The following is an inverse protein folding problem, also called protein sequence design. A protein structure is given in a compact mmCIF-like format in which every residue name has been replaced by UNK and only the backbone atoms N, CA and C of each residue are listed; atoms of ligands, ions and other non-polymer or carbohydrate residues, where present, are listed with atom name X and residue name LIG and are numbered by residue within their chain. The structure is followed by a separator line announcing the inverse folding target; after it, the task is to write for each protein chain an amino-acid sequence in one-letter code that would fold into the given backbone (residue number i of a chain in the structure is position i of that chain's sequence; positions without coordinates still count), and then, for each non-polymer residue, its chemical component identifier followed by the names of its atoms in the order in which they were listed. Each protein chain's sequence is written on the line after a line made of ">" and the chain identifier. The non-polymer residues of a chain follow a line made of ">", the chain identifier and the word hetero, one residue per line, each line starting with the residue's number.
data_IF_971074503589
#
_entry.id   IF_971074503589
#
_cell.length_a   1.000
_cell.length_b   1.000
_cell.length_c   1.000
_cell.angle_alpha   90.00
_cell.angle_beta   90.00
_cell.angle_gamma   90.00
#
_symmetry.space_group_name_H-M   'P 1'
#
loop_
_entity.id
_entity.type
_entity.pdbx_description
1 polymer ?
#
# COMPACT_ATOMS: atom_id res chain seq x y z
N UNK A 1 1.41 9.11 -7.47
CA UNK A 1 0.12 9.05 -6.33
C UNK A 1 -1.13 9.96 -7.37
N UNK A 2 -1.07 11.26 -7.94
CA UNK A 2 -2.03 11.79 -8.80
C UNK A 2 -2.75 11.42 -9.75
N UNK A 3 -2.07 10.15 -10.82
CA UNK A 3 -2.71 10.05 -11.58
C UNK A 3 -4.17 9.03 -11.40
N UNK A 4 -4.39 8.29 -10.17
CA UNK A 4 -5.40 7.37 -9.92
C UNK A 4 -6.44 8.24 -9.51
N UNK A 5 -6.04 9.62 -9.46
CA UNK A 5 -7.16 10.71 -8.92
C UNK A 5 -8.85 10.76 -9.73
N UNK A 6 -9.56 9.77 -9.45
CA UNK A 6 -10.86 9.99 -9.39
C UNK A 6 -11.65 10.41 -10.70
N UNK A 7 -11.46 11.28 -11.36
CA UNK A 7 -12.55 11.46 -12.83
C UNK A 7 -12.46 10.82 -13.59
N UNK A 8 -10.81 9.98 -13.62
CA UNK A 8 -10.80 8.51 -15.03
C UNK A 8 -11.57 7.36 -14.27
N UNK A 9 -11.82 6.94 -13.59
CA UNK A 9 -11.62 5.84 -12.56
C UNK A 9 -13.57 5.89 -11.93
N UNK A 10 -13.42 6.90 -11.37
CA UNK A 10 -14.47 7.31 -10.43
C UNK A 10 -16.03 7.35 -11.43
N UNK A 11 -15.77 7.95 -12.68
CA UNK A 11 -16.80 8.13 -13.86
C UNK A 11 -17.34 9.66 -13.07
N UNK A 12 -17.91 9.97 -14.06
CA UNK A 12 -18.60 11.91 -13.31
C UNK A 12 -19.56 11.17 -12.18
N UNK A 13 -20.01 10.26 -12.07
CA UNK A 13 -21.33 9.98 -10.70
C UNK A 13 -21.06 8.76 -10.03
N UNK A 14 -19.54 8.43 -9.66
CA UNK A 14 -18.57 8.10 -8.36
C UNK A 14 -19.00 6.53 -8.18
N UNK A 15 -18.98 5.63 -9.18
CA UNK A 15 -19.68 4.20 -9.75
C UNK A 15 -18.57 3.45 -9.12
N UNK A 16 -17.16 3.56 -8.70
CA UNK A 16 -16.63 2.65 -7.75
C UNK A 16 -16.85 1.83 -6.72
N UNK A 17 -16.73 0.78 -6.39
CA UNK A 17 -16.06 -0.09 -7.10
C UNK A 17 -17.01 -1.27 -8.41
N UNK A 18 -18.61 -0.78 -8.35
CA UNK A 18 -19.40 -1.15 -9.44
C UNK A 18 -18.70 -1.09 -10.58
N UNK A 19 -17.87 0.11 -11.32
CA UNK A 19 -17.49 0.64 -12.64
C UNK A 19 -16.74 -0.83 -13.20
N UNK A 20 -16.03 -1.72 -12.11
CA UNK A 20 -14.68 -2.93 -12.66
C UNK A 20 -15.58 -3.74 -12.87
N UNK A 21 -16.95 -4.12 -13.01
CA UNK A 21 -17.69 -5.05 -13.28
C UNK A 21 -17.84 -4.97 -14.99
N UNK A 22 -17.03 -3.88 -15.73
CA UNK A 22 -17.68 -3.43 -17.30
C UNK A 22 -16.88 -3.09 -17.33
N UNK A 23 -15.48 -3.21 -16.84
CA UNK A 23 -13.84 -3.02 -17.59
C UNK A 23 -13.15 -3.94 -18.20
N UNK A 24 -13.26 -3.71 -19.68
CA UNK A 24 -13.06 -4.99 -20.75
C UNK A 24 -11.16 -5.57 -20.34
N UNK A 25 -10.95 -6.19 -20.85
CA UNK A 25 -9.30 -6.81 -20.85
C UNK A 25 -7.88 -5.59 -21.48
N UNK A 26 -8.78 -4.90 -22.48
CA UNK A 26 -7.91 -4.11 -23.18
C UNK A 26 -8.01 -2.78 -22.68
N UNK A 27 -9.12 -2.07 -21.75
CA UNK A 27 -8.81 -1.19 -20.88
C UNK A 27 -8.15 -1.44 -19.29
N UNK A 28 -8.08 -2.28 -18.95
CA UNK A 28 -7.02 -3.04 -17.68
C UNK A 28 -5.88 -2.83 -18.21
N UNK A 29 -5.43 -3.42 -19.60
CA UNK A 29 -4.02 -3.10 -19.68
C UNK A 29 -3.55 -1.66 -20.22
N UNK A 30 -4.36 -1.08 -20.63
CA UNK A 30 -3.95 0.16 -20.67
C UNK A 30 -4.49 1.12 -19.80
N UNK A 31 -5.32 0.99 -18.66
CA UNK A 31 -4.82 1.71 -17.45
C UNK A 31 -3.58 1.29 -16.67
N UNK A 32 -3.16 0.18 -16.55
CA UNK A 32 -1.64 -0.61 -16.18
C UNK A 32 -0.55 0.05 -16.86
N UNK A 33 -0.35 0.56 -18.20
CA UNK A 33 0.62 1.12 -18.97
C UNK A 33 0.28 2.22 -18.79
N UNK A 34 -0.95 3.15 -18.45
CA UNK A 34 -0.98 4.60 -18.25
C UNK A 34 -0.05 4.67 -16.99
N UNK A 35 -0.47 3.97 -15.84
CA UNK A 35 -0.02 4.27 -13.82
C UNK A 35 1.33 3.85 -14.37
N UNK A 36 2.42 3.23 -15.04
CA UNK A 36 3.33 2.91 -15.34
C UNK A 36 4.10 3.82 -15.70
N UNK A 37 3.68 4.51 -17.24
CA UNK A 37 4.39 5.97 -17.73
C UNK A 37 3.86 6.85 -17.20
N UNK A 38 2.94 7.48 -15.99
CA UNK A 38 2.90 8.31 -15.52
C UNK A 38 3.90 8.84 -13.88
N UNK A 39 4.03 6.99 -13.78
CA UNK A 39 4.86 7.01 -12.82
C UNK A 39 6.33 7.05 -12.93
N UNK A 40 6.76 7.16 -14.51
CA UNK A 40 8.09 7.15 -14.21
C UNK A 40 9.11 8.12 -14.44
N UNK A 41 8.47 9.58 -14.33
CA UNK A 41 9.35 10.32 -13.21
C UNK A 41 9.86 10.00 -12.15
N UNK A 42 8.87 9.31 -11.55
CA UNK A 42 9.18 9.12 -9.61
C UNK A 42 10.64 7.86 -9.72
N UNK A 43 10.61 7.25 -11.03
CA UNK A 43 11.26 6.39 -10.34
C UNK A 43 12.61 6.41 -11.47
N UNK A 44 12.72 6.94 -12.12
CA UNK A 44 14.28 7.19 -12.87
C UNK A 44 14.20 6.65 -13.63
N UNK A 45 15.23 5.66 -13.96
CA UNK A 45 16.16 4.23 -14.35
C UNK A 45 16.00 2.93 -13.63
N UNK A 46 15.32 2.93 -12.50
CA UNK A 46 15.13 2.00 -12.08
C UNK A 46 14.11 0.64 -12.11
N UNK A 47 14.28 -0.48 -12.68
CA UNK A 47 13.69 -1.42 -13.10
C UNK A 47 12.42 -1.56 -11.89
N UNK A 48 12.38 -1.39 -10.93
CA UNK A 48 11.48 -1.49 -9.98
C UNK A 48 11.03 -0.23 -8.67
N UNK A 49 10.07 0.04 -8.25
CA UNK A 49 9.67 0.95 -7.89
C UNK A 49 8.28 0.65 -6.48
N UNK A 50 8.85 1.13 -5.69
CA UNK A 50 7.57 1.24 -4.30
C UNK A 50 6.02 2.25 -4.36
N UNK A 51 5.14 2.17 -4.49
CA UNK A 51 4.27 2.83 -4.47
C UNK A 51 3.56 2.75 -2.99
N UNK A 52 3.70 3.80 -2.19
CA UNK A 52 3.41 3.44 -1.03
C UNK A 52 2.07 4.25 -0.04
N UNK A 53 1.01 4.33 -0.20
CA UNK A 53 -0.42 5.28 0.47
C UNK A 53 -0.89 4.22 1.04
N UNK A 54 -1.44 4.87 2.92
CA UNK A 54 -1.71 3.89 3.67
C UNK A 54 -3.01 3.12 3.22
N UNK A 55 -3.95 3.77 1.84
CA UNK A 55 -5.33 3.34 1.91
C UNK A 55 -5.52 2.79 0.79
N UNK A 56 -4.21 2.42 0.01
CA UNK A 56 -4.48 1.29 -1.40
C UNK A 56 -4.74 -0.36 -0.67
N UNK A 57 -4.94 -0.48 0.29
CA UNK A 57 -5.64 -1.64 0.83
C UNK A 57 -7.25 -1.84 0.11
N UNK A 58 -7.31 -0.29 -0.15
CA UNK A 58 -8.90 -0.39 -0.65
C UNK A 58 -9.11 -0.76 -1.62
N UNK A 59 -7.66 -0.48 -3.03
CA UNK A 59 -7.82 -0.98 -3.95
C UNK A 59 -7.41 -1.98 -4.63
N UNK A 60 -6.86 -2.98 -4.03
CA UNK A 60 -6.03 -4.12 -3.97
C UNK A 60 -6.68 -4.83 -5.25
N UNK A 61 -8.38 -5.21 -5.39
CA UNK A 61 -8.46 -5.71 -6.43
C UNK A 61 -8.16 -4.83 -8.19
N UNK A 62 -8.28 -3.79 -8.05
CA UNK A 62 -7.87 -3.11 -8.75
C UNK A 62 -6.31 -2.96 -9.72
N UNK A 63 -5.70 -2.91 -8.07
CA UNK A 63 -4.16 -3.04 -8.43
C UNK A 63 -3.88 -4.67 -9.00
N UNK A 64 -4.37 -5.34 -8.81
CA UNK A 64 -4.31 -6.68 -9.60
C UNK A 64 -4.87 -6.82 -10.62
N UNK A 65 -6.01 -6.16 -11.15
CA UNK A 65 -6.78 -6.68 -12.41
C UNK A 65 -5.75 -5.79 -13.77
N UNK A 66 -4.94 -4.45 -13.07
CA UNK A 66 -4.73 -3.65 -13.73
C UNK A 66 -3.09 -3.76 -14.00
N UNK A 67 -2.39 -4.31 -13.18
CA UNK A 67 -0.89 -4.86 -12.92
C UNK A 67 -0.77 -6.44 -12.17
N UNK A 68 -0.77 -7.29 -12.70
CA UNK A 68 -1.01 -8.72 -12.15
C UNK A 68 0.30 -8.58 -11.39
N UNK A 69 1.09 -8.16 -12.17
CA UNK A 69 2.61 -8.74 -11.73
C UNK A 69 2.93 -8.19 -10.59
N UNK A 70 2.13 -7.00 -9.83
CA UNK A 70 2.47 -6.16 -8.68
C UNK A 70 2.52 -7.25 -7.38
N UNK A 71 4.00 -6.83 -6.92
CA UNK A 71 3.67 -7.96 -5.53
C UNK A 71 3.21 -6.59 -4.19
N UNK A 72 2.43 -7.06 -3.29
CA UNK A 72 1.62 -6.75 -2.41
C UNK A 72 2.44 -6.86 -0.99
N UNK A 73 2.39 -5.67 -0.51
CA UNK A 73 2.98 -6.25 0.98
C UNK A 73 2.24 -5.34 1.69
N UNK A 74 1.60 -6.14 2.98
CA UNK A 74 0.62 -4.92 3.65
C UNK A 74 1.60 -5.50 5.07
N UNK A 75 1.88 -3.97 5.60
CA UNK A 75 2.41 -3.62 6.38
C UNK A 75 1.74 -3.28 7.72
N UNK A 76 1.55 -4.14 8.97
CA UNK A 76 0.79 -3.82 9.82
C UNK A 76 1.60 -3.69 11.31
N UNK A 77 1.27 -2.75 12.25
CA UNK A 77 1.63 -2.65 13.46
C UNK A 77 0.41 -3.15 14.27
N UNK A 78 0.80 -3.62 15.92
CA UNK A 78 -0.41 -3.56 16.53
C UNK A 78 -1.76 -2.62 16.72
N UNK A 79 -2.86 -3.52 16.61
CA UNK A 79 -3.65 -2.53 16.58
C UNK A 79 -4.14 -1.35 17.36
N UNK A 80 -3.68 -1.64 18.72
CA UNK A 80 -3.73 -0.50 19.88
C UNK A 80 -2.59 0.75 19.36
N UNK A 81 -1.43 0.38 19.25
CA UNK A 81 -0.33 1.38 19.23
C UNK A 81 -1.03 2.36 17.82
N UNK A 82 -0.74 1.28 16.49
CA UNK A 82 -1.10 2.03 15.34
C UNK A 82 -2.54 3.30 15.66
N UNK A 83 -3.81 2.86 16.33
CA UNK A 83 -4.51 3.32 16.52
C UNK A 83 -4.61 4.66 17.44
N UNK A 84 -3.30 4.85 18.27
CA UNK A 84 -2.89 5.72 18.86
C UNK A 84 -2.00 6.57 18.37
N UNK A 85 -1.42 6.14 17.61
CA UNK A 85 -0.42 6.64 17.09
C UNK A 85 -1.04 7.72 15.79
N UNK A 86 -1.98 7.02 15.33
CA UNK A 86 -2.97 8.04 14.12
C UNK A 86 -3.33 9.45 14.85
N UNK A 87 -3.83 8.97 16.18
CA UNK A 87 -4.64 10.01 17.12
C UNK A 87 -3.99 10.93 17.48
N UNK A 88 -2.76 10.46 17.57
CA UNK A 88 -1.85 11.80 17.82
C UNK A 88 -1.31 12.29 16.96
N UNK A 89 -1.70 12.17 15.78
CA UNK A 89 -1.07 12.68 14.75
C UNK A 89 -2.65 13.57 13.78
N UNK A 90 -1.80 15.29 13.52
CA UNK A 90 -2.69 15.99 13.10
C UNK A 90 -2.91 15.44 11.36
N UNK A 91 -3.35 14.53 11.06
CA UNK A 91 -3.67 14.85 9.31
C UNK A 91 -4.87 16.27 8.97
N UNK A 92 -3.85 17.00 7.70
CA UNK A 92 -4.83 18.35 7.79
C UNK A 92 -6.07 17.75 7.24
N UNK A 93 -6.07 16.72 6.23
CA UNK A 93 -6.97 16.54 5.41
C UNK A 93 -7.14 14.93 4.98
N UNK A 94 -8.49 14.11 4.90
CA UNK A 94 -8.98 13.34 4.46
C UNK A 94 -8.26 11.89 5.31
N UNK A 95 -8.03 12.05 6.35
CA UNK A 95 -8.12 11.16 7.40
C UNK A 95 -8.89 11.68 8.60
N UNK A 96 -10.12 12.11 8.76
CA UNK A 96 -10.57 12.46 9.77
C UNK A 96 -11.19 11.21 10.90
N UNK A 97 -11.25 10.33 10.40
CA UNK A 97 -11.18 8.89 11.19
C UNK A 97 -10.64 9.03 12.49
N UNK A 98 -9.38 9.33 12.24
CA UNK A 98 -7.93 9.62 12.82
C UNK A 98 -8.18 10.58 14.32
N UNK A 99 -9.56 11.10 14.75
CA UNK A 99 -9.53 12.58 15.73
C UNK A 99 -10.43 11.99 16.41
N UNK A 100 -10.91 10.79 16.33
CA UNK A 100 -11.89 9.95 18.08
C UNK A 100 -10.86 8.53 17.69
N UNK A 101 -10.71 8.07 18.98
CA UNK A 101 -10.00 6.73 19.26
C UNK A 101 -11.21 5.52 18.59
N UNK A 102 -12.46 5.66 19.25
CA UNK A 102 -13.60 4.60 18.48
C UNK A 102 -13.23 4.91 17.23
N UNK A 103 -13.49 6.18 16.33
CA UNK A 103 -13.67 5.78 14.80
C UNK A 103 -12.28 5.20 14.30
N UNK A 104 -11.05 5.45 14.65
CA UNK A 104 -9.83 4.86 14.39
C UNK A 104 -9.86 3.54 14.67
N UNK A 105 -10.20 2.70 15.92
CA UNK A 105 -10.66 1.84 15.84
C UNK A 105 -11.28 1.10 14.95
N UNK A 106 -12.55 1.51 14.45
CA UNK A 106 -13.54 0.80 13.76
C UNK A 106 -13.03 1.35 12.46
N UNK A 107 -12.39 1.82 11.82
CA UNK A 107 -11.42 1.65 10.77
C UNK A 107 -10.33 0.94 10.31
N UNK A 108 -9.87 0.78 11.44
CA UNK A 108 -8.57 -0.32 11.66
C UNK A 108 -9.38 -1.66 11.60
N UNK A 109 -10.68 -2.06 12.06
CA UNK A 109 -11.35 -3.28 11.93
C UNK A 109 -12.19 -3.58 10.75
N UNK A 110 -12.50 -2.15 9.73
CA UNK A 110 -12.60 -2.31 8.43
C UNK A 110 -11.62 -2.87 7.46
N UNK A 111 -10.20 -2.52 7.77
CA UNK A 111 -9.27 -2.66 7.21
C UNK A 111 -8.94 -4.36 7.30
N UNK A 112 -8.95 -4.43 8.52
CA UNK A 112 -8.63 -6.09 8.94
C UNK A 112 -9.62 -6.91 8.01
N UNK A 113 -11.09 -6.51 8.15
CA UNK A 113 -12.12 -7.10 7.73
C UNK A 113 -11.92 -7.84 5.69
N UNK A 114 -11.42 -6.24 5.26
CA UNK A 114 -10.81 -5.99 3.74
C UNK A 114 -9.48 -6.77 3.48
N UNK A 115 -8.88 -7.34 4.47
CA UNK A 115 -7.39 -7.42 4.26
C UNK A 115 -7.69 -9.11 3.93
N UNK A 116 -8.39 -9.27 5.43
CA UNK A 116 -8.73 -11.39 5.04
C UNK A 116 -9.70 -11.60 4.14
N UNK A 117 -10.64 -10.58 3.40
CA UNK A 117 -11.00 -10.77 1.78
C UNK A 117 -10.26 -11.05 0.85
N UNK A 118 -9.40 -10.19 0.60
CA UNK A 118 -8.24 -10.21 0.04
C UNK A 118 -7.57 -11.27 -0.22
N UNK A 119 -7.61 -11.49 0.94
CA UNK A 119 -6.34 -13.22 1.28
C UNK A 119 -7.36 -14.19 0.46
N UNK A 120 -8.32 -14.19 0.93
CA UNK A 120 -9.01 -15.56 0.55
C UNK A 120 -9.49 -15.69 -0.90
N UNK A 121 -9.82 -14.06 -2.02
CA UNK A 121 -10.23 -14.23 -3.47
C UNK A 121 -8.92 -14.04 -4.14
N UNK A 122 -7.73 -13.55 -3.52
CA UNK A 122 -6.21 -13.72 -3.67
C UNK A 122 -5.29 -14.46 -3.32
N UNK A 123 -5.24 -15.58 -2.95
CA UNK A 123 -4.43 -16.42 -1.74
C UNK A 123 -2.82 -16.36 -2.43
N UNK A 124 -1.69 -16.00 -1.30
CA UNK A 124 -0.56 -15.93 -1.61
C UNK A 124 0.14 -14.51 -2.89
N UNK A 125 -1.12 -13.68 -2.97
CA UNK A 125 -0.78 -12.51 -3.57
C UNK A 125 -0.14 -11.01 -2.51
N UNK A 126 -0.56 -11.30 -1.18
CA UNK A 126 -0.14 -10.48 -0.62
C UNK A 126 0.46 -10.84 0.49
N UNK A 127 1.81 -10.23 0.86
CA UNK A 127 2.81 -10.70 2.09
C UNK A 127 2.89 -9.75 3.27
N UNK A 128 2.15 -9.96 4.08
CA UNK A 128 1.67 -9.45 5.64
C UNK A 128 2.91 -9.38 6.56
N UNK A 129 3.41 -8.62 7.02
CA UNK A 129 4.49 -7.97 7.23
C UNK A 129 4.35 -7.30 9.00
N UNK A 130 4.39 -7.67 9.64
CA UNK A 130 4.00 -7.00 11.55
C UNK A 130 5.26 -6.30 11.45
N UNK A 131 5.20 -4.76 12.18
CA UNK A 131 6.13 -3.90 12.60
C UNK A 131 6.54 -4.63 13.93
N UNK A 132 6.19 -5.58 14.41
CA UNK A 132 6.86 -6.00 15.74
C UNK A 132 7.60 -7.33 15.46
N UNK A 133 7.15 -7.59 14.15
CA UNK A 133 8.26 -9.19 13.69
C UNK A 133 9.60 -8.72 13.27
N UNK A 134 9.50 -7.89 12.07
CA UNK A 134 10.81 -6.74 11.70
C UNK A 134 11.93 -5.96 13.23
N UNK A 135 11.09 -5.93 14.51
CA UNK A 135 11.89 -5.44 15.22
C UNK A 135 12.59 -6.46 15.75
N UNK A 136 11.67 -7.55 16.36
CA UNK A 136 12.71 -8.61 17.02
C UNK A 136 13.54 -9.54 15.98
N UNK A 137 13.20 -9.60 14.58
CA UNK A 137 13.99 -10.32 13.64
C UNK A 137 14.21 -9.54 12.30
N UNK A 138 14.93 -8.55 12.05
CA UNK A 138 14.90 -7.84 11.55
C UNK A 138 15.46 -8.54 10.07
N UNK A 139 16.87 -9.38 10.18
CA UNK A 139 17.35 -10.16 8.76
C UNK A 139 16.52 -10.96 8.43
N UNK A 140 15.50 -11.91 9.52
CA UNK A 140 14.87 -12.99 9.07
C UNK A 140 13.64 -12.31 8.28
N UNK A 141 13.11 -11.28 8.61
CA UNK A 141 11.67 -10.67 8.02
C UNK A 141 12.13 -9.51 6.20
N UNK A 142 13.68 -9.48 6.31
CA UNK A 142 13.89 -8.30 5.17
C UNK A 142 14.42 -9.77 4.01
N UNK A 143 14.34 -11.05 4.34
CA UNK A 143 14.97 -12.27 3.26
C UNK A 143 13.65 -12.89 3.65
N UNK A 144 12.77 -12.62 4.03
CA UNK A 144 11.03 -13.57 3.86
C UNK A 144 10.86 -12.61 2.66
N UNK A 145 10.80 -10.87 2.88
CA UNK A 145 10.67 -9.70 1.72
C UNK A 145 11.34 -10.13 0.26
N UNK A 146 11.96 -10.33 0.53
CA UNK A 146 13.13 -10.71 -0.69
C UNK A 146 12.70 -11.77 -1.74
N UNK A 147 12.67 -12.66 -0.65
CA UNK A 147 12.07 -13.87 -1.25
C UNK A 147 10.50 -13.74 -1.85
N UNK A 148 9.67 -12.96 -1.42
CA UNK A 148 8.27 -12.53 -1.76
C UNK A 148 8.28 -11.70 -2.90
N UNK A 149 9.30 -10.99 -3.27
CA UNK A 149 9.72 -9.87 -3.94
C UNK A 149 10.47 -10.47 -4.95
N UNK A 150 11.14 -11.97 -4.96
CA UNK A 150 12.23 -12.09 -6.00
C UNK A 150 13.47 -11.40 -6.20
N UNK A 151 13.79 -10.52 -5.65
CA UNK A 151 15.22 -10.11 -5.52
C UNK A 151 16.27 -10.43 -4.54
N UNK A 152 17.41 -10.75 -4.83
CA UNK A 152 18.86 -10.92 -4.47
C UNK A 152 18.70 -9.99 -3.12
N UNK A 153 19.19 -10.64 -2.16
CA UNK A 153 19.82 -9.90 -0.83
C UNK A 153 21.19 -9.26 -0.95
N UNK A 154 20.43 -8.08 -0.57
CA UNK A 154 21.85 -6.73 -0.59
C UNK A 154 21.66 -6.28 1.49
N UNK A 155 23.31 -6.44 1.82
CA UNK A 155 23.41 -5.81 2.96
C UNK A 155 23.07 -4.66 3.78
N UNK A 156 22.68 -3.51 2.07
CA UNK A 156 22.01 -2.27 2.63
C UNK A 156 20.37 -2.34 2.96
N UNK A 157 20.00 -3.60 2.40
CA UNK A 157 18.80 -3.94 3.31
C UNK A 157 18.54 -4.02 4.95
N UNK A 158 19.51 -4.01 5.18
CA UNK A 158 19.68 -4.66 7.00
C UNK A 158 20.44 -3.12 7.29
N UNK A 159 21.18 -2.66 6.45
CA UNK A 159 21.85 -1.00 7.35
C UNK A 159 21.38 -0.06 6.70
N UNK A 160 20.17 -0.57 6.48
CA UNK A 160 19.30 0.76 6.25
C UNK A 160 19.25 2.34 7.00
N UNK A 161 19.77 2.07 7.90
CA UNK A 161 20.23 3.52 8.87
C UNK A 161 21.29 3.93 8.44
N UNK A 162 22.05 3.40 7.78
CA UNK A 162 23.44 4.51 7.06
C UNK A 162 22.82 5.05 6.25
N UNK A 163 21.93 4.83 5.36
CA UNK A 163 21.43 5.57 4.17
C UNK A 163 21.45 7.13 4.51
N UNK A 164 22.16 7.67 3.81
CA UNK A 164 21.60 9.65 3.67
C UNK A 164 20.55 9.80 2.86
N UNK A 165 19.42 9.74 3.73
CA UNK A 165 17.99 10.23 3.20
C UNK A 165 17.23 11.09 3.78
N UNK A 166 16.66 11.58 2.97
CA UNK A 166 15.61 12.62 3.79
C UNK A 166 14.51 12.13 3.88
N UNK A 167 13.56 12.23 5.13
CA UNK A 167 12.40 11.31 5.58
C UNK A 167 11.65 12.81 5.59
N UNK A 168 10.46 12.56 4.45
CA UNK A 168 9.30 13.51 4.70
C UNK A 168 8.12 12.55 4.97
N UNK A 169 8.30 12.42 6.36
CA UNK A 169 6.80 12.33 6.38
C UNK A 169 5.80 12.99 8.04
N UNK A 170 5.05 12.89 7.94
CA UNK A 170 4.17 13.84 9.10
C UNK A 170 4.59 13.74 10.60
N UNK A 171 5.01 12.65 10.91
CA UNK A 171 5.81 11.91 12.22
C UNK A 171 7.09 11.94 11.86
N UNK A 172 7.91 12.89 11.18
CA UNK A 172 9.45 12.80 11.53
C UNK A 172 9.82 13.84 12.15
N UNK A 173 8.60 14.84 13.29
CA UNK A 173 9.14 16.10 14.00
C UNK A 173 9.49 15.62 15.26
#
# INVERSE_FOLDING_TARGET
>A
AQSLRGDDIYGKEGNYPKSMEHLSPENRVEMGKKFIEDTKMHRKEAPRFTDKMPNNFRHIGLIHLIMPNAKIIDARRYPLDCCFSMFKQLFAQGQEFTYGLAEAGSYYKSYVQLMDHWDAVLPNKILRVNNEDIIHDLEGQVLRMLDFLELPFEESCITFYETDRSVRTASSE
#
